data_IF_152876662875
#
_entry.id   IF_152876662875
#
_cell.length_a   1.000
_cell.length_b   1.000
_cell.length_c   1.000
_cell.angle_alpha   90.00
_cell.angle_beta   90.00
_cell.angle_gamma   90.00
#
_symmetry.space_group_name_H-M   'P 1'
#
loop_
_entity.id
_entity.type
_entity.pdbx_description
1 polymer ?
#
# COMPACT_ATOMS: atom_id res chain seq x y z
N UNK A 1 -21.66 -5.49 11.22
CA UNK A 1 -20.11 -5.74 11.12
C UNK A 1 -19.21 -4.50 10.90
N UNK A 2 -18.18 -4.53 12.01
CA UNK A 2 -17.49 -3.12 12.10
C UNK A 2 -16.18 -3.63 11.51
N UNK A 3 -15.39 -2.77 10.97
CA UNK A 3 -14.19 -2.46 10.74
C UNK A 3 -13.44 -2.95 11.47
N UNK A 4 -12.61 -3.32 12.63
CA UNK A 4 -12.29 -3.69 13.28
C UNK A 4 -12.55 -5.44 13.16
N UNK A 5 -13.95 -6.06 13.23
CA UNK A 5 -14.28 -7.24 12.61
C UNK A 5 -14.11 -7.54 11.28
N UNK A 6 -13.98 -6.71 10.10
CA UNK A 6 -13.63 -6.51 8.77
C UNK A 6 -11.95 -6.94 9.25
N UNK A 7 -11.20 -6.43 9.87
CA UNK A 7 -9.90 -6.55 9.59
C UNK A 7 -9.13 -7.63 10.32
N UNK A 8 -10.20 -8.14 11.44
CA UNK A 8 -9.89 -9.15 12.19
C UNK A 8 -9.96 -10.44 11.79
N UNK A 9 -11.09 -10.63 10.64
CA UNK A 9 -11.29 -11.56 9.59
C UNK A 9 -10.96 -11.69 8.54
N UNK A 10 -9.72 -10.66 7.91
CA UNK A 10 -9.43 -10.67 6.45
C UNK A 10 -7.92 -11.91 7.04
N UNK A 11 -7.68 -12.64 5.88
CA UNK A 11 -6.65 -13.36 5.37
C UNK A 11 -5.30 -12.87 4.72
N UNK A 12 -4.27 -12.45 5.65
CA UNK A 12 -3.69 -11.27 5.59
C UNK A 12 -2.38 -12.50 5.04
N UNK A 13 -1.63 -12.10 3.72
CA UNK A 13 -0.70 -12.91 3.57
C UNK A 13 0.60 -12.51 4.09
N UNK A 14 1.86 -13.26 4.08
CA UNK A 14 3.17 -12.90 5.47
C UNK A 14 4.01 -11.89 3.68
N UNK A 15 4.31 -10.40 4.43
CA UNK A 15 5.10 -9.35 4.37
C UNK A 15 5.97 -9.45 3.17
N UNK A 16 6.64 -11.06 2.95
CA UNK A 16 7.66 -11.33 2.33
C UNK A 16 6.69 -11.68 0.86
N UNK A 17 5.83 -12.45 1.03
CA UNK A 17 5.33 -12.37 -0.31
C UNK A 17 4.83 -11.43 -1.31
N UNK A 18 4.41 -10.25 -0.24
CA UNK A 18 3.93 -8.93 -0.85
C UNK A 18 5.32 -8.22 -1.53
N UNK A 19 6.73 -8.36 -0.81
CA UNK A 19 7.59 -7.73 -1.39
C UNK A 19 7.83 -8.40 -2.46
N UNK A 20 8.27 -9.57 -2.85
CA UNK A 20 7.87 -10.42 -4.15
C UNK A 20 7.31 -10.36 -4.87
N UNK A 21 5.99 -9.84 -4.58
CA UNK A 21 5.26 -9.60 -6.01
C UNK A 21 5.08 -7.93 -6.47
N UNK A 22 6.49 -7.33 -5.44
CA UNK A 22 6.26 -6.06 -6.36
C UNK A 22 8.09 -5.93 -6.94
N UNK A 23 8.54 -6.86 -6.45
CA UNK A 23 9.86 -6.98 -7.18
C UNK A 23 11.39 -6.53 -6.43
N UNK A 24 10.79 -6.51 -4.84
CA UNK A 24 11.43 -6.52 -4.53
C UNK A 24 12.44 -7.59 -3.71
N UNK A 25 14.05 -7.17 -3.82
CA UNK A 25 14.88 -8.39 -2.92
C UNK A 25 14.79 -9.10 -1.83
N UNK A 26 15.37 -10.02 -1.16
CA UNK A 26 15.57 -10.34 -0.01
C UNK A 26 15.91 -9.32 1.01
N UNK A 27 17.02 -9.21 0.91
CA UNK A 27 18.02 -8.42 1.20
C UNK A 27 17.54 -6.80 1.38
N UNK A 28 16.59 -6.54 0.41
CA UNK A 28 16.09 -5.08 0.46
C UNK A 28 15.07 -4.73 2.17
N UNK A 29 14.31 -5.90 2.18
CA UNK A 29 13.25 -6.10 3.04
C UNK A 29 13.75 -6.17 4.55
N UNK A 30 13.50 -5.81 5.43
CA UNK A 30 13.71 -5.86 7.15
C UNK A 30 12.50 -6.16 7.66
N UNK A 31 12.24 -7.34 7.78
CA UNK A 31 10.48 -7.81 8.58
C UNK A 31 10.40 -6.86 9.70
N UNK A 32 9.45 -6.63 10.21
CA UNK A 32 8.83 -6.18 11.43
C UNK A 32 7.67 -7.17 11.66
N UNK A 33 8.06 -8.62 12.41
CA UNK A 33 6.89 -9.62 12.55
C UNK A 33 6.53 -10.33 10.37
N UNK A 34 5.06 -10.79 11.06
CA UNK A 34 4.48 -11.57 9.68
C UNK A 34 4.43 -10.45 8.58
N UNK A 35 4.02 -9.31 8.95
CA UNK A 35 2.59 -8.73 8.34
C UNK A 35 3.77 -7.10 8.18
N UNK A 36 4.52 -6.73 8.50
CA UNK A 36 5.26 -5.34 7.97
C UNK A 36 6.97 -5.31 7.82
N UNK A 37 7.48 -4.62 7.50
CA UNK A 37 8.85 -4.61 6.75
C UNK A 37 9.02 -3.13 6.47
N UNK A 38 10.31 -2.74 6.80
CA UNK A 38 10.56 -1.58 6.03
C UNK A 38 11.40 -2.32 4.44
N UNK A 39 11.45 -1.07 3.88
CA UNK A 39 12.38 -1.22 2.84
C UNK A 39 13.75 -0.74 2.63
N UNK A 40 14.84 -0.78 2.39
CA UNK A 40 16.34 -0.52 2.54
C UNK A 40 16.59 0.54 1.62
N UNK A 41 16.91 1.47 1.39
CA UNK A 41 17.29 2.45 0.35
C UNK A 41 18.00 2.13 -1.06
N UNK A 42 18.71 0.80 -0.71
CA UNK A 42 19.57 0.44 -1.78
C UNK A 42 18.41 -0.20 -2.82
N UNK A 43 17.76 -0.43 -3.02
CA UNK A 43 16.44 -0.44 -3.69
C UNK A 43 15.91 0.82 -4.46
N UNK A 44 16.09 1.46 -3.98
CA UNK A 44 15.90 2.76 -5.13
C UNK A 44 17.03 3.17 -5.62
N UNK A 45 18.51 3.10 -5.65
CA UNK A 45 19.91 2.60 -6.00
C UNK A 45 19.98 2.17 -7.13
N UNK A 46 19.41 0.57 -7.11
CA UNK A 46 19.14 -0.83 -7.70
C UNK A 46 17.84 -0.12 -9.51
N UNK A 47 17.00 0.22 -8.62
CA UNK A 47 16.24 0.80 -9.64
C UNK A 47 16.34 1.89 -10.24
N UNK A 48 17.11 2.54 -9.92
CA UNK A 48 17.74 4.42 -10.71
C UNK A 48 17.39 4.81 -11.78
N UNK A 49 17.39 3.55 -12.80
CA UNK A 49 17.31 3.35 -14.06
C UNK A 49 16.18 2.60 -14.68
N UNK A 50 15.31 2.25 -13.99
CA UNK A 50 13.83 1.95 -14.17
C UNK A 50 12.99 3.29 -14.84
N UNK A 51 11.85 2.91 -15.33
CA UNK A 51 11.28 4.27 -16.22
C UNK A 51 9.75 4.26 -14.61
N UNK A 52 9.88 5.42 -14.59
CA UNK A 52 8.72 5.59 -13.57
C UNK A 52 7.40 5.17 -13.54
N UNK A 53 6.47 4.62 -12.62
CA UNK A 53 4.83 4.50 -12.70
C UNK A 53 4.25 5.59 -12.71
N UNK A 54 3.10 5.46 -13.17
CA UNK A 54 2.00 6.39 -13.03
C UNK A 54 1.68 7.01 -11.63
N UNK A 55 1.57 8.41 -11.13
CA UNK A 55 1.48 9.12 -10.20
C UNK A 55 0.17 9.55 -9.97
N UNK A 56 -0.75 8.71 -9.05
CA UNK A 56 -2.43 9.18 -9.03
C UNK A 56 -2.39 9.89 -7.95
N UNK A 57 -2.39 11.12 -7.75
CA UNK A 57 -3.24 11.96 -6.88
C UNK A 57 -4.55 11.85 -6.59
N UNK A 58 -5.23 11.29 -5.60
CA UNK A 58 -6.35 11.67 -4.56
C UNK A 58 -6.94 12.44 -3.64
N UNK A 59 -7.51 13.13 -4.21
CA UNK A 59 -7.78 14.44 -3.45
C UNK A 59 -9.34 14.63 -3.27
N UNK A 60 -9.50 15.84 -1.90
CA UNK A 60 -11.45 15.37 -1.91
C UNK A 60 -11.42 17.01 -1.73
N UNK A 61 -13.13 17.70 -1.34
CA UNK A 61 -13.50 18.55 -1.17
C UNK A 61 -13.29 18.98 0.06
N UNK A 62 -13.23 20.17 0.58
CA UNK A 62 -13.29 20.52 1.72
C UNK A 62 -14.16 19.66 2.68
N UNK A 63 -13.23 19.54 3.87
CA UNK A 63 -14.05 18.13 4.87
C UNK A 63 -15.69 18.72 5.56
N UNK A 64 -16.26 18.12 5.58
CA UNK A 64 -17.43 17.83 5.97
C UNK A 64 -17.93 17.10 7.42
N UNK A 65 -18.55 17.27 7.94
CA UNK A 65 -19.18 16.43 9.23
C UNK A 65 -19.71 15.11 8.81
N UNK A 66 -19.92 14.81 7.65
CA UNK A 66 -20.38 13.33 6.86
C UNK A 66 -18.90 12.32 6.72
N UNK A 67 -17.55 13.23 6.86
CA UNK A 67 -16.55 12.07 6.02
C UNK A 67 -17.04 12.43 4.30
N UNK A 68 -15.66 12.43 3.65
CA UNK A 68 -15.44 12.54 2.36
C UNK A 68 -15.35 11.03 1.96
N UNK A 69 -14.53 10.06 2.57
CA UNK A 69 -14.23 8.92 2.21
C UNK A 69 -12.49 9.05 1.55
N UNK A 70 -12.39 9.81 1.46
CA UNK A 70 -10.53 9.85 0.50
C UNK A 70 -9.95 8.53 1.09
N UNK A 71 -9.50 8.26 2.13
CA UNK A 71 -8.54 7.08 2.44
C UNK A 71 -9.42 5.73 1.80
N UNK A 72 -10.83 5.57 1.79
CA UNK A 72 -11.00 4.52 1.67
C UNK A 72 -11.27 4.42 -0.25
N UNK A 73 -11.36 5.69 -0.99
CA UNK A 73 -11.64 5.53 -1.98
C UNK A 73 -10.13 5.16 -2.45
N UNK A 74 -9.20 6.08 -1.81
CA UNK A 74 -7.72 5.54 -2.34
C UNK A 74 -7.24 4.31 -2.04
N UNK A 75 -7.29 3.46 -1.67
CA UNK A 75 -7.06 1.78 -0.93
C UNK A 75 -8.30 1.39 -2.43
N UNK A 76 -9.37 1.46 -2.27
CA UNK A 76 -10.86 0.69 -3.50
C UNK A 76 -10.32 1.29 -4.54
N UNK A 77 -9.67 2.33 -5.35
CA UNK A 77 -8.85 2.84 -6.46
C UNK A 77 -7.69 1.13 -6.89
N UNK A 78 -6.70 1.09 -5.42
CA UNK A 78 -5.63 0.71 -5.92
C UNK A 78 -6.59 -1.10 -6.41
N UNK A 79 -6.68 -1.30 -5.31
CA UNK A 79 -7.46 -2.52 -5.28
C UNK A 79 -8.68 -2.86 -6.79
N UNK A 80 -8.67 -1.78 -7.13
CA UNK A 80 -9.54 -1.97 -8.47
C UNK A 80 -8.57 -1.80 -9.71
N UNK A 81 -7.34 -1.39 -9.48
CA UNK A 81 -6.58 -1.36 -10.65
C UNK A 81 -5.60 -2.49 -10.47
N UNK A 82 -5.56 -3.31 -9.62
CA UNK A 82 -5.04 -4.70 -8.94
C UNK A 82 -5.75 -6.00 -9.85
N UNK A 83 -6.82 -5.86 -9.40
CA UNK A 83 -8.20 -6.54 -10.27
C UNK A 83 -8.19 -6.55 -11.54
N UNK A 84 -7.88 -5.20 -11.97
CA UNK A 84 -7.50 -5.43 -13.94
C UNK A 84 -6.45 -5.69 -14.23
N UNK A 85 -5.37 -6.42 -13.17
CA UNK A 85 -3.98 -6.30 -13.91
C UNK A 85 -2.88 -5.41 -13.77
N UNK A 86 -2.97 -4.72 -13.36
CA UNK A 86 -2.21 -3.47 -13.31
C UNK A 86 -1.43 -3.62 -11.66
N UNK A 87 -0.21 -3.43 -11.98
CA UNK A 87 0.65 -3.13 -10.63
C UNK A 87 0.37 -2.11 -9.66
N UNK A 88 0.00 -1.99 -8.51
CA UNK A 88 -0.28 -0.67 -8.16
C UNK A 88 -0.38 -0.68 -6.91
N UNK A 89 0.44 0.03 -5.96
CA UNK A 89 0.30 0.24 -4.48
C UNK A 89 -0.24 1.79 -4.01
N UNK A 90 -1.01 1.45 -2.70
CA UNK A 90 -1.21 2.65 -2.23
C UNK A 90 -0.27 3.83 -0.88
N UNK A 91 0.22 4.91 -0.90
CA UNK A 91 0.60 5.07 -0.33
C UNK A 91 0.27 6.21 0.74
N UNK A 92 0.31 5.88 2.23
CA UNK A 92 -0.69 6.82 3.36
C UNK A 92 0.20 7.16 4.30
N UNK A 93 -0.32 7.90 5.07
CA UNK A 93 0.51 8.76 6.57
C UNK A 93 -0.05 7.66 7.40
N UNK A 94 1.17 7.63 8.56
CA UNK A 94 0.63 6.57 9.70
C UNK A 94 -0.27 8.07 10.75
N UNK A 95 -1.05 7.46 11.09
CA UNK A 95 -1.61 8.52 11.85
C UNK A 95 -1.09 8.74 12.94
N UNK A 96 -1.71 9.63 13.85
CA UNK A 96 -0.67 10.05 14.94
C UNK A 96 -1.74 9.03 16.35
N UNK A 97 -0.50 8.65 17.37
CA UNK A 97 -0.77 8.50 18.37
C UNK A 97 -1.97 9.06 19.23
#
# INVERSE_FOLDING_TARGET
MTDLEIARSAKIKPIGQIAEMLGLLAEEVIPYGRTKAKVDLSALERLRQHPTGRYILVTAINPTPLGEGKTTTSIGLTMGFCRKGHQAVVTLRQPSI
#
